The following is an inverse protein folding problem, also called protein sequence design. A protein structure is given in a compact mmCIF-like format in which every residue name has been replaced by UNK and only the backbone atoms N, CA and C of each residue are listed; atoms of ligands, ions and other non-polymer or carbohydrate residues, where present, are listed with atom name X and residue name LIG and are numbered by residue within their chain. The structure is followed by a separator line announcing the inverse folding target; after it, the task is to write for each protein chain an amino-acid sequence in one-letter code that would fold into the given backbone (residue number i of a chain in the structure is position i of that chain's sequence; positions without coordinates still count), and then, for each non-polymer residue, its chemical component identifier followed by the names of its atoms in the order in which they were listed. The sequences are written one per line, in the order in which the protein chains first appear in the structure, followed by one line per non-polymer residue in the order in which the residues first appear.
data_IF_602719752793
#
_entry.id   IF_602719752793
#
_cell.length_a   1.000
_cell.length_b   1.000
_cell.length_c   1.000
_cell.angle_alpha   90.00
_cell.angle_beta   90.00
_cell.angle_gamma   90.00
#
_symmetry.space_group_name_H-M   'P 1'
#
loop_
_entity.id
_entity.type
_entity.pdbx_description
1 polymer ?
#
# COMPACT_ATOMS: atom_id res chain seq x y z
N UNK A 1 3.72 -5.77 8.69
CA UNK A 1 5.11 -5.05 8.31
C UNK A 1 4.25 -3.64 7.75
N UNK A 2 4.32 -2.70 8.03
CA UNK A 2 3.48 -1.16 7.62
C UNK A 2 4.32 0.09 6.55
N UNK A 3 4.13 0.20 5.74
CA UNK A 3 3.80 0.95 4.89
C UNK A 3 3.83 2.77 5.05
N UNK A 4 4.85 3.60 5.25
CA UNK A 4 3.98 4.90 5.44
C UNK A 4 4.64 5.67 4.14
N UNK A 5 3.01 6.40 3.72
CA UNK A 5 3.07 6.89 2.15
C UNK A 5 2.43 8.31 2.57
N UNK A 6 3.01 9.26 1.70
CA UNK A 6 2.41 10.57 1.49
C UNK A 6 0.78 10.39 1.13
N UNK A 7 -0.36 11.24 1.70
CA UNK A 7 -1.88 11.37 1.04
C UNK A 7 -1.57 11.48 0.07
N UNK A 8 -0.88 12.69 -0.72
CA UNK A 8 -1.08 13.12 -2.32
C UNK A 8 -0.60 12.34 -3.38
N UNK A 9 -0.03 11.30 -3.07
CA UNK A 9 0.58 9.79 -3.99
C UNK A 9 -0.38 9.30 -4.19
N UNK A 10 -1.04 8.63 -5.92
CA UNK A 10 -1.57 8.27 -6.20
C UNK A 10 -1.02 6.92 -6.66
N UNK A 11 -1.14 5.47 -5.40
CA UNK A 11 -1.03 4.33 -5.45
C UNK A 11 -1.39 3.18 -6.41
N UNK A 12 -0.41 2.50 -6.88
CA UNK A 12 -0.88 1.26 -7.68
C UNK A 12 -0.56 0.19 -7.10
N UNK A 13 -1.57 -0.59 -6.16
CA UNK A 13 -0.79 -1.90 -5.23
C UNK A 13 -0.61 -3.31 -6.61
N UNK A 14 0.43 -3.58 -6.67
CA UNK A 14 0.80 -4.69 -7.66
C UNK A 14 1.32 -5.75 -6.70
N UNK A 15 0.64 -6.09 -5.50
CA UNK A 15 0.74 -6.73 -4.78
C UNK A 15 0.68 -8.50 -4.58
N UNK A 16 1.21 -9.71 -4.97
CA UNK A 16 0.63 -10.83 -5.04
C UNK A 16 0.19 -11.54 -3.51
N UNK A 17 -0.58 -11.74 -2.91
CA UNK A 17 -1.05 -12.17 -1.53
C UNK A 17 -1.12 -13.37 -1.68
N UNK A 18 -0.34 -14.00 -0.96
CA UNK A 18 -0.56 -15.85 -0.43
C UNK A 18 -0.42 -15.95 0.64
N UNK A 19 -1.78 -16.13 1.02
CA UNK A 19 -2.52 -16.71 2.56
C UNK A 19 -1.42 -15.26 3.53
N UNK A 20 -1.86 -13.93 3.12
CA UNK A 20 -1.66 -13.00 3.74
C UNK A 20 -2.42 -12.06 4.03
N UNK A 21 -2.30 -11.33 4.78
CA UNK A 21 -3.27 -9.77 4.72
C UNK A 21 -2.76 -8.43 4.51
N UNK A 22 -3.32 -7.78 3.41
CA UNK A 22 -2.98 -6.02 2.76
C UNK A 22 -4.12 -5.54 3.50
N UNK A 23 -3.75 -4.36 3.96
CA UNK A 23 -4.75 -3.46 4.34
C UNK A 23 -4.10 -2.44 4.26
N UNK A 24 -4.90 -1.19 3.88
CA UNK A 24 -4.95 0.42 3.78
C UNK A 24 -5.46 0.74 4.66
N UNK A 25 -4.94 1.93 5.09
CA UNK A 25 -5.67 2.86 6.40
C UNK A 25 -5.20 4.39 5.52
N UNK A 26 -6.44 4.90 6.07
CA UNK A 26 -5.85 6.52 5.51
C UNK A 26 -6.47 6.88 3.84
N UNK A 27 -6.82 8.28 3.74
CA UNK A 27 -7.44 8.54 2.65
C UNK A 27 -6.69 9.39 1.79
N UNK A 28 -6.28 8.46 0.55
CA UNK A 28 -5.26 9.24 -0.43
C UNK A 28 -6.48 10.47 -0.73
N UNK A 29 -5.26 11.89 -1.13
CA UNK A 29 -5.62 13.04 -1.96
C UNK A 29 -5.17 12.76 -3.29
N UNK A 30 -5.75 12.46 -4.36
CA UNK A 30 -5.28 12.09 -5.58
C UNK A 30 -5.05 13.62 -6.34
N UNK A 31 -3.45 13.64 -5.94
CA UNK A 31 -3.18 15.29 -6.53
C UNK A 31 -1.35 15.28 -6.58
N UNK A 32 -0.75 14.00 -7.10
CA UNK A 32 0.32 13.81 -6.63
C UNK A 32 0.74 12.60 -7.72
N UNK A 33 2.15 12.41 -7.63
CA UNK A 33 2.91 11.30 -8.65
C UNK A 33 1.80 10.26 -8.24
N UNK A 34 2.05 9.44 -9.35
CA UNK A 34 1.82 8.03 -9.46
C UNK A 34 3.08 7.21 -8.71
N UNK A 35 2.44 5.71 -8.10
CA UNK A 35 3.51 5.03 -7.15
C UNK A 35 2.93 4.03 -7.48
N UNK A 36 3.87 2.63 -8.42
CA UNK A 36 3.35 1.05 -7.85
C UNK A 36 4.40 1.15 -7.11
N UNK A 37 3.73 -0.19 -6.24
CA UNK A 37 3.78 -0.97 -5.41
C UNK A 37 3.69 -2.58 -5.86
N UNK A 38 5.45 -2.83 -6.17
CA UNK A 38 5.06 -4.46 -6.23
C UNK A 38 5.51 -5.36 -5.25
N UNK A 39 5.53 -6.20 -5.08
CA UNK A 39 5.82 -7.27 -4.09
C UNK A 39 4.88 -8.30 -3.69
N UNK A 40 5.56 -9.91 -2.88
CA UNK A 40 4.73 -10.93 -2.90
C UNK A 40 4.61 -10.63 -0.86
N UNK A 41 3.49 -10.32 -0.05
CA UNK A 41 3.09 -10.86 0.97
C UNK A 41 3.05 -12.56 0.70
N UNK A 42 3.81 -13.46 2.06
CA UNK A 42 2.90 -14.37 2.46
C UNK A 42 3.11 -14.58 4.18
N UNK A 43 1.91 -15.22 4.20
CA UNK A 43 1.85 -15.57 5.99
C UNK A 43 2.22 -14.49 6.48
N UNK A 44 1.75 -13.27 6.14
CA UNK A 44 2.09 -12.33 7.23
C UNK A 44 1.34 -11.39 6.67
N UNK A 45 1.21 -9.88 7.43
CA UNK A 45 0.40 -8.97 6.86
C UNK A 45 1.26 -7.41 6.85
N UNK A 46 0.32 -6.81 5.27
CA UNK A 46 0.45 -5.47 5.10
C UNK A 46 -0.42 -4.43 5.31
N UNK A 47 0.18 -3.53 5.74
CA UNK A 47 -0.24 -2.56 6.69
C UNK A 47 -0.01 -1.20 5.56
N UNK A 48 -1.01 -0.45 4.73
CA UNK A 48 -0.22 0.42 3.93
C UNK A 48 -0.93 1.78 4.76
N UNK A 49 0.04 2.90 5.42
CA UNK A 49 -0.64 3.94 5.69
C UNK A 49 -0.39 4.83 5.30
N UNK A 50 -1.43 5.80 5.05
CA UNK A 50 -1.28 7.36 4.48
C UNK A 50 -1.40 8.29 5.83
N UNK A 51 0.07 9.16 4.99
CA UNK A 51 0.25 10.29 6.43
C UNK A 51 0.07 11.21 5.40
#
# INVERSE_FOLDING_TARGET
MELYLPKTWQVQEAISNSMGHVSTEGTPLTAGPGVTINGSVSLGELRIIYI
#
